data_IF_303085408561
#
_entry.id   IF_303085408561
#
_cell.length_a   1.000
_cell.length_b   1.000
_cell.length_c   1.000
_cell.angle_alpha   90.00
_cell.angle_beta   90.00
_cell.angle_gamma   90.00
#
_symmetry.space_group_name_H-M   'P 1'
#
loop_
_entity.id
_entity.type
_entity.pdbx_description
1 polymer ?
#
# COMPACT_ATOMS: atom_id res chain seq x y z
N UNK A 1 -6.65 17.98 9.28
CA UNK A 1 -6.43 16.56 8.59
C UNK A 1 -4.62 16.84 7.27
N UNK A 2 -3.41 16.14 8.06
CA UNK A 2 -2.50 16.48 7.47
C UNK A 2 -1.74 15.13 6.31
N UNK A 3 -1.69 16.10 5.33
CA UNK A 3 -1.32 15.03 4.11
C UNK A 3 0.66 14.88 4.03
N UNK A 4 1.20 14.00 4.62
CA UNK A 4 2.47 13.78 3.86
C UNK A 4 2.91 13.09 2.86
N UNK A 5 3.84 13.32 2.16
CA UNK A 5 4.13 12.07 1.18
C UNK A 5 5.64 12.51 0.91
N UNK A 6 6.22 11.49 1.11
CA UNK A 6 8.06 11.43 0.31
C UNK A 6 8.25 10.85 -0.55
N UNK A 7 9.15 11.22 -1.59
CA UNK A 7 9.81 10.36 -2.53
C UNK A 7 10.83 9.43 -2.27
N UNK A 8 10.27 7.95 -2.67
CA UNK A 8 11.21 6.97 -2.80
C UNK A 8 12.22 6.46 -4.07
N UNK A 9 12.86 7.81 -4.60
CA UNK A 9 13.26 7.65 -5.53
C UNK A 9 14.60 7.45 -5.67
N UNK A 10 15.04 6.22 -6.55
CA UNK A 10 16.61 5.92 -5.91
C UNK A 10 16.77 5.17 -5.09
N UNK A 11 16.05 5.22 -4.23
CA UNK A 11 15.86 4.35 -2.81
C UNK A 11 15.59 2.48 -2.84
N UNK A 12 15.77 1.73 -2.27
CA UNK A 12 15.43 0.52 -2.48
C UNK A 12 14.18 0.56 -2.00
N UNK A 13 12.91 -0.10 -1.97
CA UNK A 13 11.99 -0.22 -1.01
C UNK A 13 11.43 -1.74 -0.22
N UNK A 14 12.35 -2.01 0.32
CA UNK A 14 12.34 -2.89 1.22
C UNK A 14 11.66 -2.85 2.49
N UNK A 15 11.10 -4.01 3.59
CA UNK A 15 10.69 -2.96 4.49
C UNK A 15 11.20 -2.07 5.55
N UNK A 16 12.71 -2.96 5.90
CA UNK A 16 13.21 -1.77 7.04
C UNK A 16 13.74 -0.48 6.52
N UNK A 17 13.67 -0.31 5.02
CA UNK A 17 14.07 1.08 4.37
C UNK A 17 12.75 2.07 4.40
N UNK A 18 11.13 1.22 4.02
CA UNK A 18 10.16 1.89 4.28
C UNK A 18 9.65 2.37 5.85
N UNK A 19 10.32 1.93 6.94
CA UNK A 19 9.69 1.86 7.82
C UNK A 19 10.91 2.72 8.38
N UNK A 20 12.19 2.91 8.20
CA UNK A 20 12.88 4.27 8.71
C UNK A 20 12.16 5.41 8.15
N UNK A 21 12.02 5.41 6.64
CA UNK A 21 11.38 6.26 6.10
C UNK A 21 9.78 6.59 7.15
N UNK A 22 8.80 6.26 7.36
CA UNK A 22 7.78 6.26 7.73
C UNK A 22 8.15 6.84 8.97
N UNK A 23 9.25 6.69 9.83
CA UNK A 23 9.33 6.83 11.47
C UNK A 23 10.10 8.47 10.89
N UNK A 24 10.83 8.88 10.36
CA UNK A 24 11.18 9.87 10.07
C UNK A 24 10.50 10.59 9.54
N UNK A 25 9.29 10.48 8.12
CA UNK A 25 8.25 11.12 8.39
C UNK A 25 7.65 11.73 9.10
N UNK A 26 6.91 10.61 10.27
CA UNK A 26 6.17 11.10 11.47
C UNK A 26 7.17 11.92 12.15
N UNK A 27 8.67 11.77 12.43
CA UNK A 27 9.31 12.56 13.39
C UNK A 27 9.31 14.18 12.89
N UNK A 28 9.57 14.04 11.45
CA UNK A 28 9.41 15.52 10.80
C UNK A 28 8.47 16.43 11.32
N UNK A 29 7.35 15.91 10.86
CA UNK A 29 5.61 16.39 11.77
C UNK A 29 5.59 16.61 12.66
N UNK A 30 6.15 16.03 13.94
CA UNK A 30 6.29 16.48 15.22
C UNK A 30 5.33 15.10 15.85
N UNK A 31 5.23 14.15 15.03
CA UNK A 31 4.53 12.69 15.46
C UNK A 31 5.16 11.93 16.10
N UNK A 32 5.17 11.43 16.90
CA UNK A 32 5.66 10.48 17.83
C UNK A 32 5.04 8.77 17.16
N UNK A 33 5.78 7.62 16.51
CA UNK A 33 5.62 6.73 16.22
C UNK A 33 4.61 5.47 17.35
N UNK A 34 5.29 5.86 18.78
CA UNK A 34 4.63 5.32 19.81
C UNK A 34 3.29 5.37 19.65
N UNK A 35 2.41 6.99 19.39
CA UNK A 35 1.23 7.62 18.80
C UNK A 35 0.88 7.31 17.79
N UNK A 36 1.21 6.32 17.17
CA UNK A 36 0.71 5.35 16.41
C UNK A 36 -0.17 4.49 16.37
N UNK A 37 -1.59 4.29 15.99
CA UNK A 37 -2.61 3.42 17.12
C UNK A 37 -1.76 1.81 15.79
N UNK A 38 -2.50 2.69 14.30
CA UNK A 38 -2.70 1.66 13.58
C UNK A 38 -2.36 2.08 12.30
N UNK A 39 -2.28 1.54 11.14
CA UNK A 39 -1.93 1.68 9.78
C UNK A 39 -2.97 1.27 8.96
N UNK A 40 -3.23 1.67 7.71
CA UNK A 40 -4.08 1.86 6.60
C UNK A 40 -2.87 1.46 5.61
N UNK A 41 -2.95 -0.14 4.95
CA UNK A 41 -1.96 -0.20 3.47
C UNK A 41 -2.40 -1.23 2.85
N UNK A 42 -1.61 -1.32 1.52
CA UNK A 42 -2.25 -2.02 0.17
C UNK A 42 -2.04 -3.44 0.42
N UNK A 43 -2.29 -4.14 -0.25
CA UNK A 43 -1.33 -5.32 -0.24
C UNK A 43 0.05 -5.86 -0.73
N UNK A 44 0.90 -4.75 -0.74
CA UNK A 44 1.37 -5.04 -1.62
C UNK A 44 3.03 -5.85 -0.23
N UNK A 45 3.78 -6.12 -0.42
CA UNK A 45 4.68 -7.23 0.42
C UNK A 45 5.63 -6.48 1.08
N UNK A 46 6.18 -5.18 0.65
CA UNK A 46 7.17 -4.84 1.26
C UNK A 46 6.52 -3.98 2.25
N UNK A 47 5.47 -3.32 2.05
CA UNK A 47 4.57 -2.19 3.13
C UNK A 47 4.33 -3.09 4.35
N UNK A 48 4.08 -4.11 3.87
CA UNK A 48 3.47 -5.01 4.85
C UNK A 48 4.53 -5.44 5.70
N UNK A 49 5.86 -5.67 5.36
CA UNK A 49 6.90 -5.53 6.17
C UNK A 49 7.55 -4.78 7.23
N UNK A 50 7.08 -3.25 6.37
CA UNK A 50 7.67 -2.39 7.05
C UNK A 50 6.58 -1.77 8.35
N UNK A 51 5.45 -2.11 8.28
CA UNK A 51 4.68 -2.22 9.92
C UNK A 51 4.95 -2.87 10.33
N UNK A 52 5.87 -4.33 10.30
CA UNK A 52 5.79 -5.02 11.48
C UNK A 52 6.86 -4.59 11.86
N UNK A 53 7.76 -4.16 11.05
CA UNK A 53 9.07 -3.96 11.58
C UNK A 53 8.91 -2.92 12.49
N UNK A 54 7.45 -1.78 12.28
CA UNK A 54 7.45 -0.81 13.28
C UNK A 54 6.99 -0.75 14.30
N UNK A 55 6.25 -2.33 14.57
CA UNK A 55 5.89 -3.60 15.47
C UNK A 55 4.13 -2.60 15.67
N UNK A 56 3.70 -2.06 14.35
CA UNK A 56 2.47 -1.81 14.50
C UNK A 56 1.27 -2.34 13.72
N UNK A 57 0.21 -2.56 14.35
CA UNK A 57 -1.25 -3.39 13.83
C UNK A 57 -1.53 -2.25 12.40
N UNK A 58 -1.95 -3.05 10.99
CA UNK A 58 -2.74 -2.67 10.38
C UNK A 58 -3.89 -3.43 9.72
N UNK A 59 -4.42 -2.41 8.84
CA UNK A 59 -5.38 -2.81 8.15
C UNK A 59 -4.84 -2.80 6.47
N UNK A 60 -6.16 -3.50 5.58
CA UNK A 60 -5.97 -3.81 4.38
C UNK A 60 -6.78 -2.29 3.86
N UNK A 61 -6.62 -1.60 2.88
CA UNK A 61 -6.96 -0.43 2.26
C UNK A 61 -7.87 -1.46 1.78
N UNK A 62 -9.45 -0.66 1.79
CA UNK A 62 -10.38 -1.42 1.13
C UNK A 62 -10.88 -1.10 -0.17
N UNK A 63 -10.46 -0.11 -0.47
CA UNK A 63 -10.54 0.32 -2.14
C UNK A 63 -8.96 -0.41 -2.71
N UNK A 64 -8.06 -0.85 -2.28
CA UNK A 64 -7.10 -1.67 -2.96
C UNK A 64 -7.97 -3.13 -2.90
N UNK A 65 -8.31 -3.45 -1.83
CA UNK A 65 -8.97 -4.94 -1.54
C UNK A 65 -10.11 -5.02 -2.62
N UNK A 66 -10.94 -4.00 -3.11
CA UNK A 66 -11.94 -4.18 -4.00
C UNK A 66 -11.51 -4.27 -5.73
N UNK A 67 -10.25 -3.37 -5.59
CA UNK A 67 -9.33 -2.99 -6.96
C UNK A 67 -8.93 -4.98 -7.52
N UNK A 68 -8.29 -5.56 -6.35
CA UNK A 68 -8.10 -7.11 -6.34
C UNK A 68 -9.24 -8.31 -6.80
N UNK A 69 -9.99 -8.37 -5.96
CA UNK A 69 -11.55 -8.32 -6.40
C UNK A 69 -11.93 -8.40 -7.33
N UNK A 70 -12.29 -7.17 -7.91
CA UNK A 70 -12.37 -6.85 -9.52
C UNK A 70 -11.53 -7.63 -10.30
N UNK A 71 -10.54 -7.22 -10.41
CA UNK A 71 -9.42 -7.56 -11.22
C UNK A 71 -9.20 -9.21 -10.94
N UNK A 72 -9.75 -10.36 -10.29
CA UNK A 72 -9.89 -11.52 -10.32
C UNK A 72 -11.23 -12.00 -10.95
N UNK A 73 -12.31 -11.07 -10.87
CA UNK A 73 -13.64 -11.23 -11.38
C UNK A 73 -13.30 -11.13 -12.95
N UNK A 74 -12.61 -10.31 -13.23
CA UNK A 74 -12.00 -10.61 -15.03
C UNK A 74 -11.58 -11.05 -15.49
N UNK A 75 -10.65 -11.66 -14.97
CA UNK A 75 -10.09 -13.11 -15.12
C UNK A 75 -10.91 -14.48 -15.45
N UNK A 76 -12.16 -14.30 -15.27
CA UNK A 76 -12.87 -14.80 -15.49
C UNK A 76 -13.21 -15.23 -16.93
N UNK A 77 -12.58 -16.01 -17.63
CA UNK A 77 -12.68 -16.48 -19.49
C UNK A 77 -13.65 -15.69 -20.11
N UNK A 78 -14.82 -16.31 -19.24
CA UNK A 78 -16.51 -15.78 -20.21
C UNK A 78 -16.09 -13.90 -20.06
N UNK A 79 -15.60 -13.37 -19.13
CA UNK A 79 -15.72 -12.05 -19.30
C UNK A 79 -14.27 -11.75 -20.11
N UNK A 80 -13.22 -12.31 -19.62
CA UNK A 80 -12.04 -11.83 -20.27
C UNK A 80 -12.16 -11.49 -22.04
N UNK A 81 -12.61 -12.72 -22.10
CA UNK A 81 -12.91 -12.76 -23.84
C UNK A 81 -13.57 -11.68 -24.38
N UNK A 82 -15.01 -10.93 -23.53
CA UNK A 82 -15.71 -9.48 -23.97
C UNK A 82 -14.71 -8.84 -23.95
N UNK A 83 -13.66 -8.43 -22.76
CA UNK A 83 -13.15 -7.51 -22.59
C UNK A 83 -11.89 -7.12 -23.91
N UNK A 84 -11.15 -8.20 -24.19
CA UNK A 84 -10.12 -8.67 -25.25
C UNK A 84 -10.86 -7.93 -26.25
N UNK A 85 -12.06 -8.21 -27.03
CA UNK A 85 -12.47 -7.89 -28.06
C UNK A 85 -12.63 -6.45 -27.56
N UNK A 86 -13.27 -5.86 -27.12
CA UNK A 86 -13.54 -4.40 -27.08
C UNK A 86 -12.21 -3.84 -26.88
N UNK A 87 -11.26 -4.37 -26.48
CA UNK A 87 -9.59 -3.40 -26.32
C UNK A 87 -8.90 -3.34 -27.95
N UNK A 88 -9.28 -4.08 -28.97
CA UNK A 88 -9.05 -4.22 -30.06
C UNK A 88 -9.43 -3.20 -30.97
N UNK A 89 -10.15 -2.35 -30.45
CA UNK A 89 -11.26 -1.38 -31.33
C UNK A 89 -10.08 -0.09 -31.11
#
# INVERSE_FOLDING_TARGET
MVLAAFSMDGLRHSGDVLAEKIGNCLSINGFSIKKLICCVRDNAANIQSAIRELEKDSFQCGAHFLNCVMNDCLKNECVNNIIIKVRVD
#
